data_IF_808847571102
#
_entry.id   IF_808847571102
#
_cell.length_a   1.000
_cell.length_b   1.000
_cell.length_c   1.000
_cell.angle_alpha   90.00
_cell.angle_beta   90.00
_cell.angle_gamma   90.00
#
_symmetry.space_group_name_H-M   'P 1'
#
loop_
_entity.id
_entity.type
_entity.pdbx_description
1 polymer ?
#
# COMPACT_ATOMS: atom_id res chain seq x y z
N UNK A 1 -6.01 -17.51 -5.03
CA UNK A 1 -5.12 -17.07 -6.15
C UNK A 1 -4.98 -16.09 -6.12
N UNK A 2 -3.52 -15.09 -5.45
CA UNK A 2 -3.53 -13.55 -5.58
C UNK A 2 -2.32 -13.24 -5.97
N UNK A 3 -1.22 -14.26 -6.67
CA UNK A 3 -0.24 -13.79 -7.09
C UNK A 3 0.43 -13.06 -8.35
N UNK A 4 -0.73 -13.01 -9.11
CA UNK A 4 -0.52 -12.24 -10.15
C UNK A 4 -0.77 -10.94 -10.91
N UNK A 5 -1.45 -10.21 -9.57
CA UNK A 5 -1.85 -8.97 -10.46
C UNK A 5 -1.37 -7.90 -9.54
N UNK A 6 -1.20 -8.22 -8.18
CA UNK A 6 0.27 -7.22 -7.36
C UNK A 6 1.62 -6.47 -8.13
N UNK A 7 1.78 -7.56 -8.80
CA UNK A 7 2.88 -7.61 -9.51
C UNK A 7 2.53 -6.83 -10.94
N UNK A 8 1.41 -6.58 -11.35
CA UNK A 8 1.25 -5.76 -12.79
C UNK A 8 1.24 -3.90 -12.12
N UNK A 9 0.67 -3.52 -10.73
CA UNK A 9 0.27 -2.54 -10.71
C UNK A 9 1.68 -1.61 -10.06
N UNK A 10 2.44 -2.92 -9.22
CA UNK A 10 3.64 -2.41 -8.53
C UNK A 10 4.30 -2.05 -10.00
N UNK A 11 4.72 -2.77 -10.92
CA UNK A 11 5.86 -2.72 -12.14
C UNK A 11 4.82 -1.64 -12.79
N UNK A 12 3.68 -1.36 -13.32
CA UNK A 12 3.55 -0.25 -13.87
C UNK A 12 3.84 0.57 -13.55
N UNK A 13 3.95 1.00 -12.04
CA UNK A 13 4.33 1.94 -11.19
C UNK A 13 5.52 2.71 -11.19
N UNK A 14 6.66 0.89 -11.23
CA UNK A 14 8.14 1.52 -10.97
C UNK A 14 8.81 1.19 -11.87
N UNK A 15 8.47 0.28 -12.96
CA UNK A 15 8.82 -0.07 -14.32
C UNK A 15 8.54 1.15 -15.28
N UNK A 16 8.58 2.68 -15.63
CA UNK A 16 8.84 3.06 -16.86
C UNK A 16 9.88 2.78 -17.98
N UNK A 17 10.52 1.79 -17.42
CA UNK A 17 11.45 1.16 -18.69
C UNK A 17 11.93 -0.09 -18.70
N UNK A 18 10.68 -0.57 -18.41
CA UNK A 18 11.13 -2.02 -18.68
C UNK A 18 12.16 -3.14 -18.29
N UNK A 19 12.68 -3.03 -16.98
CA UNK A 19 13.82 -3.30 -16.69
C UNK A 19 13.94 -4.76 -15.66
N UNK A 20 12.86 -5.05 -15.64
CA UNK A 20 12.47 -6.52 -14.97
C UNK A 20 11.15 -7.18 -15.44
N UNK A 21 11.21 -8.46 -15.80
CA UNK A 21 10.21 -9.32 -16.35
C UNK A 21 9.18 -9.49 -14.93
N UNK A 22 8.14 -9.65 -15.18
CA UNK A 22 7.09 -9.69 -13.90
C UNK A 22 7.07 -10.94 -13.23
N UNK A 23 7.83 -12.35 -13.71
CA UNK A 23 8.20 -13.83 -13.66
C UNK A 23 9.52 -13.03 -12.55
N UNK A 24 10.83 -11.98 -13.11
CA UNK A 24 11.61 -12.18 -12.01
C UNK A 24 11.79 -11.40 -10.65
N UNK A 25 10.50 -10.42 -11.04
CA UNK A 25 10.40 -9.69 -9.36
C UNK A 25 9.29 -10.88 -9.14
N UNK A 26 8.35 -11.65 -9.20
CA UNK A 26 7.72 -12.86 -8.88
C UNK A 26 8.41 -13.93 -7.99
N UNK A 27 9.78 -14.34 -8.68
CA UNK A 27 10.66 -14.99 -8.20
C UNK A 27 11.33 -14.37 -6.64
N UNK A 28 11.92 -13.04 -7.17
CA UNK A 28 12.52 -12.69 -6.10
C UNK A 28 11.77 -12.35 -5.00
N UNK A 29 10.52 -12.05 -4.90
CA UNK A 29 9.38 -12.09 -3.76
C UNK A 29 9.05 -12.83 -3.47
N UNK A 30 9.42 -14.16 -3.96
CA UNK A 30 8.84 -15.28 -3.25
C UNK A 30 7.52 -15.60 -3.29
N UNK A 31 6.95 -15.31 -4.49
CA UNK A 31 5.38 -15.15 -3.84
C UNK A 31 4.58 -16.71 -4.41
N UNK A 32 5.11 -17.92 -4.23
CA UNK A 32 4.13 -19.26 -4.62
C UNK A 32 3.25 -18.83 -3.62
N UNK A 33 2.87 -18.63 -2.40
CA UNK A 33 1.66 -18.98 -1.36
C UNK A 33 1.22 -17.29 -0.89
N UNK A 34 1.66 -16.21 -2.00
CA UNK A 34 1.73 -15.03 -1.68
C UNK A 34 2.59 -14.13 -1.29
N UNK A 35 2.87 -12.81 -1.18
CA UNK A 35 3.59 -11.84 -0.78
C UNK A 35 3.63 -11.32 0.25
N UNK A 36 4.73 -11.97 1.26
CA UNK A 36 4.63 -11.01 2.48
C UNK A 36 5.34 -9.17 2.51
N UNK A 37 4.80 -8.49 3.40
CA UNK A 37 4.90 -7.13 3.02
C UNK A 37 6.63 -7.27 3.70
N UNK A 38 7.06 -7.58 4.95
CA UNK A 38 8.64 -8.13 4.47
C UNK A 38 9.61 -8.46 3.63
N UNK A 39 8.94 -9.45 3.18
CA UNK A 39 9.57 -9.99 1.33
C UNK A 39 9.74 -8.57 0.58
N UNK A 40 8.62 -8.25 0.18
CA UNK A 40 8.60 -7.11 -0.62
C UNK A 40 9.04 -5.80 -0.24
N UNK A 41 9.10 -5.26 0.60
CA UNK A 41 10.23 -4.07 1.60
C UNK A 41 11.72 -4.20 0.71
N UNK A 42 12.34 -4.60 1.06
CA UNK A 42 13.61 -4.79 0.60
C UNK A 42 13.71 -4.66 -0.99
N UNK A 43 12.60 -5.39 -1.70
CA UNK A 43 13.00 -5.81 -3.42
C UNK A 43 12.63 -4.12 -3.87
N UNK A 44 11.48 -4.04 -3.14
CA UNK A 44 11.23 -2.27 -3.68
C UNK A 44 12.28 -1.27 -3.43
N UNK A 45 12.65 -1.32 -2.40
CA UNK A 45 13.76 -0.41 -2.13
C UNK A 45 14.82 -0.83 -2.88
N UNK A 46 15.30 -2.15 -3.58
CA UNK A 46 16.11 -2.49 -4.49
C UNK A 46 16.17 -1.67 -5.64
N UNK A 47 14.81 -2.14 -6.22
CA UNK A 47 14.50 -1.59 -7.64
C UNK A 47 14.13 0.23 -7.71
N UNK A 48 13.33 0.46 -6.63
CA UNK A 48 13.42 2.46 -6.65
C UNK A 48 15.25 2.86 -6.35
N UNK A 49 15.43 2.34 -5.66
CA UNK A 49 16.69 3.43 -5.38
C UNK A 49 17.71 3.04 -6.81
N UNK A 50 17.67 2.55 -7.52
CA UNK A 50 18.24 1.93 -8.41
C UNK A 50 17.38 2.97 -9.92
N UNK A 51 16.32 3.93 -9.69
CA UNK A 51 15.66 3.96 -10.87
C UNK A 51 15.28 5.52 -10.62
N UNK A 52 14.88 6.11 -9.68
CA UNK A 52 14.07 7.26 -9.22
C UNK A 52 14.65 8.69 -8.49
N UNK A 53 15.59 8.21 -7.64
CA UNK A 53 15.72 9.67 -6.67
C UNK A 53 17.37 9.46 -6.22
N UNK A 54 18.29 10.70 -6.15
CA UNK A 54 18.89 11.30 -5.40
C UNK A 54 19.38 11.44 -3.96
N UNK A 55 17.87 11.34 -3.64
CA UNK A 55 17.20 11.70 -1.86
C UNK A 55 17.19 10.74 -1.41
N UNK A 56 17.73 9.22 -1.57
CA UNK A 56 17.54 8.20 -0.82
C UNK A 56 16.10 8.15 0.03
N UNK A 57 14.88 7.60 -0.64
CA UNK A 57 13.72 7.92 -0.28
C UNK A 57 13.63 5.79 -0.24
N UNK A 58 13.51 5.63 1.49
CA UNK A 58 13.29 4.37 1.54
C UNK A 58 11.74 4.04 1.78
N UNK A 59 11.17 2.83 1.53
CA UNK A 59 9.56 2.19 1.96
C UNK A 59 10.35 1.89 3.47
N UNK A 60 9.31 1.96 4.46
CA UNK A 60 9.43 1.42 5.71
C UNK A 60 7.80 0.78 5.94
N UNK A 61 7.80 -0.57 6.36
CA UNK A 61 6.83 -1.07 6.83
C UNK A 61 6.21 -0.86 8.21
N UNK A 62 5.22 -0.09 8.22
CA UNK A 62 4.89 -0.01 9.42
C UNK A 62 3.55 -0.31 9.72
N UNK A 63 3.59 -1.35 10.84
CA UNK A 63 2.57 -2.65 11.19
C UNK A 63 1.56 -1.76 12.33
N UNK A 64 0.46 -1.59 11.81
CA UNK A 64 -0.42 -1.07 12.03
C UNK A 64 -1.47 -2.05 13.79
N UNK A 65 -1.38 -1.11 14.48
CA UNK A 65 -1.95 -1.72 16.01
C UNK A 65 -3.26 -2.18 15.45
N UNK A 66 -3.78 -3.18 16.22
CA UNK A 66 -5.21 -2.99 16.16
C UNK A 66 -5.80 -1.99 16.58
N UNK A 67 -6.87 -1.64 15.81
CA UNK A 67 -7.38 -0.26 16.31
C UNK A 67 -7.09 0.44 15.68
N UNK A 68 -5.89 0.56 14.93
CA UNK A 68 -5.25 2.20 14.89
C UNK A 68 -6.58 2.76 14.07
N UNK A 69 -6.68 4.25 13.99
CA UNK A 69 -7.25 5.32 13.86
C UNK A 69 -8.36 5.43 14.73
N UNK A 70 -8.67 4.92 15.76
CA UNK A 70 -9.36 5.03 16.97
C UNK A 70 -9.45 6.90 17.55
N UNK A 71 -7.81 7.56 17.64
CA UNK A 71 -7.38 8.47 17.85
C UNK A 71 -6.97 9.62 16.92
N UNK A 72 -7.14 10.71 16.59
CA UNK A 72 -7.29 11.91 15.53
C UNK A 72 -6.07 11.78 15.10
N UNK A 73 -4.79 11.88 16.09
CA UNK A 73 -3.33 11.80 15.57
C UNK A 73 -2.94 10.95 15.04
N UNK A 74 -3.60 9.43 14.79
CA UNK A 74 -3.26 8.41 14.12
C UNK A 74 -3.88 8.77 12.38
N UNK A 75 -5.06 9.10 12.21
CA UNK A 75 -5.81 9.54 11.00
C UNK A 75 -4.78 10.73 10.34
N UNK A 76 -4.28 11.84 11.34
CA UNK A 76 -3.62 12.60 10.53
C UNK A 76 -2.41 12.09 10.09
N UNK A 77 -1.62 10.92 11.26
CA UNK A 77 -0.16 10.61 10.37
C UNK A 77 -0.72 9.60 9.53
N UNK A 78 -1.52 8.92 9.28
CA UNK A 78 -1.87 8.12 8.19
C UNK A 78 -1.94 9.03 6.98
N UNK A 79 -2.77 9.78 7.09
CA UNK A 79 -3.17 11.19 5.82
C UNK A 79 -1.41 11.83 5.64
N UNK A 80 -0.79 12.50 6.12
CA UNK A 80 0.54 12.82 6.14
C UNK A 80 1.54 11.51 5.62
N UNK A 81 1.16 10.19 5.73
CA UNK A 81 2.26 9.40 5.62
C UNK A 81 1.84 8.81 3.96
N UNK A 82 0.48 9.32 3.87
CA UNK A 82 -0.01 8.83 2.69
C UNK A 82 0.86 9.57 1.19
N UNK A 83 -0.10 11.38 2.00
CA UNK A 83 0.47 12.37 1.23
C UNK A 83 1.98 12.65 0.63
N UNK A 84 2.99 12.32 2.05
CA UNK A 84 4.05 12.01 2.01
C UNK A 84 5.02 11.40 0.81
N UNK A 85 4.22 10.28 0.74
CA UNK A 85 4.88 9.05 -0.46
C UNK A 85 4.28 9.77 -1.88
N UNK A 86 3.18 9.78 -1.75
CA UNK A 86 2.40 9.93 -3.08
C UNK A 86 3.10 11.68 -3.98
N UNK A 87 3.49 12.33 -3.01
CA UNK A 87 4.10 13.80 -3.10
C UNK A 87 5.59 13.34 -4.04
N UNK A 88 6.14 12.06 -3.60
CA UNK A 88 7.31 11.55 -4.17
C UNK A 88 7.25 10.56 -5.43
N UNK A 89 6.30 10.41 -5.63
CA UNK A 89 5.85 9.64 -6.95
C UNK A 89 5.81 8.02 -5.97
N UNK A 90 5.63 7.94 -4.92
CA UNK A 90 5.79 6.69 -4.54
C UNK A 90 4.22 6.16 -3.96
N UNK A 91 3.86 5.03 -4.57
CA UNK A 91 2.79 4.92 -4.51
C UNK A 91 2.35 4.19 -2.63
N UNK A 92 1.37 4.33 -2.13
CA UNK A 92 1.65 3.39 -1.13
C UNK A 92 0.66 2.44 -0.76
N UNK A 93 1.76 1.17 -0.24
CA UNK A 93 1.30 -0.19 -0.09
C UNK A 93 0.77 -0.32 1.14
N UNK A 94 -1.07 -1.73 1.00
CA UNK A 94 -1.39 -1.68 2.20
C UNK A 94 -1.43 -3.02 2.05
N UNK A 95 -0.71 -3.75 3.00
CA UNK A 95 -1.27 -5.21 3.23
C UNK A 95 -2.44 -5.27 4.33
N UNK A 96 -3.87 -6.04 3.98
CA UNK A 96 -4.38 -6.54 5.29
C UNK A 96 -4.74 -7.66 5.05
N UNK A 97 -4.70 -8.49 6.49
CA UNK A 97 -5.09 -9.04 7.10
C UNK A 97 -6.47 -9.54 7.78
N UNK A 98 -7.36 -9.59 7.37
CA UNK A 98 -9.21 -9.97 7.91
C UNK A 98 -9.82 -9.81 7.20
N UNK A 99 -10.53 -9.40 7.46
CA UNK A 99 -12.38 -9.39 6.80
C UNK A 99 -12.52 -7.98 5.65
N UNK A 100 -11.63 -7.63 4.63
CA UNK A 100 -11.97 -6.31 3.93
C UNK A 100 -13.56 -6.08 3.82
N UNK A 101 -13.79 -4.36 3.78
CA UNK A 101 -15.33 -4.39 3.37
C UNK A 101 -15.94 -4.71 2.29
N UNK A 102 -15.01 -5.23 0.87
CA UNK A 102 -15.37 -5.96 -0.33
C UNK A 102 -15.56 -7.53 -0.33
N UNK A 103 -15.40 -7.71 0.56
CA UNK A 103 -15.20 -9.31 1.04
C UNK A 103 -15.92 -10.03 2.41
N UNK A 104 -16.86 -9.04 3.03
CA UNK A 104 -17.23 -9.14 4.28
C UNK A 104 -17.32 -10.51 4.56
N UNK A 105 -17.01 -11.08 5.63
CA UNK A 105 -16.87 -13.10 5.92
C UNK A 105 -15.94 -13.34 5.44
N UNK A 106 -14.75 -12.99 4.43
CA UNK A 106 -13.53 -13.83 3.81
C UNK A 106 -12.21 -13.65 4.89
N UNK A 107 -11.56 -13.91 5.68
CA UNK A 107 -10.65 -14.03 6.51
C UNK A 107 -9.17 -13.70 5.02
N UNK A 108 -9.26 -13.03 4.51
CA UNK A 108 -8.30 -12.86 3.30
C UNK A 108 -6.54 -12.13 3.95
N UNK A 109 -5.56 -12.86 3.25
CA UNK A 109 -4.49 -11.88 3.36
C UNK A 109 -4.87 -11.12 1.71
N UNK A 110 -4.44 -9.87 2.14
CA UNK A 110 -4.40 -9.39 0.42
C UNK A 110 -3.63 -8.21 0.51
N UNK A 111 -3.66 -7.48 -0.54
CA UNK A 111 -2.43 -6.05 -1.09
C UNK A 111 -3.53 -5.16 -1.90
N UNK A 112 -3.67 -4.04 -1.31
CA UNK A 112 -4.12 -3.44 -2.51
C UNK A 112 -3.12 -1.72 -2.21
N UNK A 113 -3.48 -1.08 -3.41
CA UNK A 113 -2.57 -0.01 -3.58
C UNK A 113 -3.17 1.66 -3.53
N UNK A 114 -2.89 2.88 -2.66
CA UNK A 114 -3.19 3.64 -2.56
C UNK A 114 -2.64 4.62 -3.83
N UNK A 115 -2.99 5.56 -4.68
CA UNK A 115 -2.63 5.97 -6.07
C UNK A 115 -3.04 7.08 -5.70
N UNK A 116 -3.58 7.93 -5.36
CA UNK A 116 -3.84 8.75 -5.16
C UNK A 116 -5.03 9.33 -3.93
N UNK A 117 -4.87 10.61 -3.23
CA UNK A 117 -5.37 10.99 -1.98
C UNK A 117 -5.98 12.67 -2.39
N UNK A 118 -7.32 12.79 -1.96
CA UNK A 118 -8.06 14.19 -1.92
C UNK A 118 -8.12 14.42 -0.40
N UNK A 119 -7.43 15.41 -0.09
CA UNK A 119 -7.22 15.58 1.52
C UNK A 119 -8.06 16.72 1.81
N UNK A 120 -8.65 16.42 3.06
CA UNK A 120 -9.49 17.20 3.70
C UNK A 120 -9.02 17.59 5.32
N UNK A 121 -9.84 18.75 5.56
CA UNK A 121 -9.21 18.66 7.29
C UNK A 121 -9.67 18.29 8.19
N UNK A 122 -10.92 17.38 8.05
CA UNK A 122 -11.40 16.22 8.72
C UNK A 122 -10.90 14.88 7.77
N UNK A 123 -9.58 14.41 8.38
CA UNK A 123 -9.21 13.19 8.50
C UNK A 123 -10.04 12.48 8.13
N UNK A 124 -11.54 11.89 8.90
CA UNK A 124 -12.11 11.40 8.58
C UNK A 124 -13.13 11.61 6.76
N UNK A 125 -13.09 12.47 6.43
CA UNK A 125 -13.82 13.47 5.53
C UNK A 125 -12.58 12.75 3.98
N UNK A 126 -11.36 12.85 4.54
CA UNK A 126 -10.26 12.56 3.15
C UNK A 126 -10.30 11.61 2.45
N UNK A 127 -10.71 11.70 1.29
CA UNK A 127 -10.67 10.69 0.24
C UNK A 127 -9.37 9.83 -0.87
N UNK A 128 -9.10 8.42 -0.58
CA UNK A 128 -8.32 7.40 -0.49
C UNK A 128 -8.87 6.97 -1.94
N UNK A 129 -7.90 6.83 -3.09
CA UNK A 129 -8.42 6.44 -4.23
C UNK A 129 -7.28 4.81 -3.78
N UNK A 130 -8.04 3.55 -4.04
CA UNK A 130 -7.30 2.57 -3.92
C UNK A 130 -7.45 1.64 -5.02
N UNK A 131 -6.12 1.24 -5.55
CA UNK A 131 -6.50 -0.03 -6.49
C UNK A 131 -5.98 -1.33 -6.12
N UNK A 132 -7.21 -2.23 -6.54
CA UNK A 132 -7.48 -3.06 -6.08
C UNK A 132 -6.43 -4.23 -6.59
N UNK A 133 -5.71 -4.74 -6.41
CA UNK A 133 -4.60 -5.87 -6.78
C UNK A 133 -5.10 -6.93 -7.87
N UNK A 134 -6.50 -7.65 -7.12
CA UNK A 134 -7.38 -8.65 -7.55
C UNK A 134 -8.08 -8.19 -8.92
N UNK A 135 -8.50 -6.80 -8.90
CA UNK A 135 -9.23 -5.87 -9.96
C UNK A 135 -8.41 -4.57 -10.57
N UNK A 136 -7.70 -4.35 -11.13
CA UNK A 136 -7.01 -3.45 -11.61
C UNK A 136 -7.76 -2.80 -12.83
N UNK A 137 -8.93 -2.90 -12.75
CA UNK A 137 -9.80 -2.31 -13.72
C UNK A 137 -10.91 -1.31 -12.92
N UNK A 138 -10.84 -1.05 -11.62
CA UNK A 138 -11.55 -0.48 -10.82
C UNK A 138 -10.65 -0.13 -9.62
N UNK A 139 -10.79 1.16 -9.94
CA UNK A 139 -10.34 1.86 -8.54
C UNK A 139 -11.28 2.06 -7.42
N UNK A 140 -11.35 1.58 -6.27
CA UNK A 140 -12.16 1.79 -5.45
C UNK A 140 -11.89 3.38 -4.55
N UNK A 141 -12.58 4.01 -4.36
CA UNK A 141 -12.81 5.25 -3.09
C UNK A 141 -13.17 5.10 -1.74
N UNK A 142 -12.27 5.02 -1.14
CA UNK A 142 -12.39 5.46 0.58
C UNK A 142 -12.65 6.62 1.45
N UNK A 143 -13.62 6.98 1.88
CA UNK A 143 -13.00 8.28 2.98
C UNK A 143 -12.37 7.32 3.81
N UNK A 144 -11.77 8.52 4.60
CA UNK A 144 -10.88 8.22 5.45
C UNK A 144 -11.42 7.02 7.26
N UNK A 145 -12.59 7.40 7.00
CA UNK A 145 -13.47 6.64 7.89
C UNK A 145 -13.74 5.53 7.61
N UNK A 146 -13.57 4.98 6.26
CA UNK A 146 -13.96 3.32 5.69
C UNK A 146 -12.92 2.96 5.56
N UNK A 147 -11.80 3.73 5.64
CA UNK A 147 -10.23 3.14 5.18
C UNK A 147 -10.04 2.40 6.69
N UNK A 148 -9.99 3.58 7.51
CA UNK A 148 -9.64 3.65 9.05
C UNK A 148 -10.57 2.32 9.87
N UNK A 149 -11.85 2.14 9.57
CA UNK A 149 -12.41 1.02 9.47
C UNK A 149 -12.32 -0.27 8.94
N UNK A 150 -11.23 -0.79 8.09
CA UNK A 150 -10.99 -1.72 7.88
C UNK A 150 -9.50 -2.02 8.61
N UNK A 151 -9.27 -1.29 9.36
CA UNK A 151 -7.61 -1.01 9.86
C UNK A 151 -8.33 -1.57 11.72
N UNK A 152 -9.84 -1.57 11.56
CA UNK A 152 -10.28 -2.19 13.12
C UNK A 152 -10.78 -3.36 13.08
N UNK A 153 -10.54 -3.98 11.74
CA UNK A 153 -11.35 -5.04 12.13
C UNK A 153 -10.38 -6.06 11.50
N UNK A 154 -9.45 -5.47 10.65
CA UNK A 154 -8.12 -6.50 10.40
C UNK A 154 -6.84 -5.84 10.62
N UNK A 155 -5.84 -7.08 10.71
CA UNK A 155 -4.27 -6.56 10.55
C UNK A 155 -4.12 -6.25 9.79
N UNK A 156 -3.57 -4.52 9.66
CA UNK A 156 -2.93 -4.31 8.64
C UNK A 156 -1.09 -3.97 8.84
N UNK A 157 -0.56 -3.61 7.43
CA UNK A 157 0.51 -3.36 6.79
C UNK A 157 0.90 -2.73 6.22
N UNK A 158 1.68 -1.23 6.51
CA UNK A 158 1.52 -0.26 5.36
C UNK A 158 3.01 -0.20 5.28
N UNK A 159 3.26 -0.15 3.95
CA UNK A 159 4.77 -0.04 3.17
C UNK A 159 4.43 1.49 2.53
N UNK A 160 4.78 2.54 2.83
CA UNK A 160 5.33 3.77 2.72
C UNK A 160 6.77 4.37 3.05
N UNK A 161 6.59 5.59 1.92
CA UNK A 161 7.75 6.45 2.41
C UNK A 161 7.98 6.96 4.19
N UNK A 162 8.94 7.17 4.54
CA UNK A 162 8.99 7.60 5.88
C UNK A 162 10.15 8.54 5.68
N UNK A 163 10.52 10.00 5.50
CA UNK A 163 11.21 11.04 5.79
C UNK A 163 11.47 10.84 7.95
N UNK A 164 12.79 10.85 8.52
CA UNK A 164 12.88 11.07 9.88
C UNK A 164 12.01 12.45 10.04
N UNK A 165 11.28 13.08 10.83
CA UNK A 165 11.15 14.09 11.50
C UNK A 165 11.70 14.83 11.75
#
# INVERSE_FOLDING_TARGET
MFQHQLNLLIISYINNNDLLSQDELANEMKTNDGTLMENAIPILNKHINLQLHPNFLEYKNYVLEQNFGKKDEQKLWLQNLVKLSLKNDMPVILGIKGSPPWWPNSQVKHVVIIIAILIDDNPDETIYYVSDTFDSTTNKTFTGHNLINMFTIASANLGAIATPL
#
